data_IF_302713864342
#
_entry.id   IF_302713864342
#
_cell.length_a   1.000
_cell.length_b   1.000
_cell.length_c   1.000
_cell.angle_alpha   90.00
_cell.angle_beta   90.00
_cell.angle_gamma   90.00
#
_symmetry.space_group_name_H-M   'P 1'
#
loop_
_entity.id
_entity.type
_entity.pdbx_description
1 polymer ?
#
# COMPACT_ATOMS: atom_id res chain seq x y z
N UNK A 1 3.67 34.14 17.43
CA UNK A 1 2.98 32.73 18.23
C UNK A 1 2.35 31.91 17.28
N UNK A 2 2.26 30.82 16.76
CA UNK A 2 0.97 29.93 16.06
C UNK A 2 1.02 29.37 17.37
N UNK A 3 -0.32 28.91 17.66
CA UNK A 3 -1.08 28.01 18.61
C UNK A 3 -0.11 26.35 18.61
N UNK A 4 -0.05 26.19 19.77
CA UNK A 4 0.40 24.51 19.52
C UNK A 4 -0.64 23.82 18.60
N UNK A 5 -1.73 24.33 18.69
CA UNK A 5 -3.01 23.15 17.90
C UNK A 5 -3.05 23.46 16.17
N UNK A 6 -2.38 24.70 15.96
CA UNK A 6 -2.26 25.35 14.63
C UNK A 6 -1.12 24.34 14.12
N UNK A 7 -0.15 24.20 14.92
CA UNK A 7 1.35 23.21 14.21
C UNK A 7 1.02 21.57 14.60
N UNK A 8 -0.24 21.43 15.41
CA UNK A 8 -0.65 19.85 15.15
C UNK A 8 -1.53 19.76 14.20
N UNK A 9 -2.36 21.01 13.89
CA UNK A 9 -3.32 20.74 12.58
C UNK A 9 -2.49 20.69 11.28
N UNK A 10 -0.98 21.92 11.20
CA UNK A 10 -0.47 21.59 9.62
C UNK A 10 0.26 20.46 9.62
N UNK A 11 0.70 19.55 10.96
CA UNK A 11 1.30 18.47 11.08
C UNK A 11 0.18 17.38 10.32
N UNK A 12 -0.84 17.34 11.29
CA UNK A 12 -1.94 16.22 10.66
C UNK A 12 -2.23 17.10 9.22
N UNK A 13 -2.72 17.60 8.67
CA UNK A 13 -3.11 18.10 7.20
C UNK A 13 -1.74 18.08 5.98
N UNK A 14 -0.41 17.42 6.64
CA UNK A 14 0.61 17.05 5.87
C UNK A 14 0.81 15.81 5.78
N UNK A 15 0.15 15.31 6.96
CA UNK A 15 0.07 14.08 6.76
C UNK A 15 -1.07 13.91 6.74
N UNK A 16 -1.78 13.46 4.86
CA UNK A 16 -2.53 12.96 4.98
C UNK A 16 -2.78 11.63 5.04
N UNK A 17 -2.70 10.94 5.94
CA UNK A 17 -3.24 9.45 6.13
C UNK A 17 -4.46 8.99 5.64
N UNK A 18 -3.81 7.61 4.74
CA UNK A 18 -5.27 6.95 3.84
C UNK A 18 -6.55 6.84 5.07
N UNK A 19 -7.35 6.96 4.27
CA UNK A 19 -8.52 6.64 5.60
C UNK A 19 -8.95 5.10 5.12
N UNK A 20 -8.43 4.69 4.61
CA UNK A 20 -7.81 3.19 4.21
C UNK A 20 -6.93 2.76 4.86
N UNK A 21 -7.04 1.09 5.42
CA UNK A 21 -5.90 0.76 5.54
C UNK A 21 -6.19 -1.01 4.82
N UNK A 22 -4.62 -0.86 3.71
CA UNK A 22 -4.44 -1.76 2.95
C UNK A 22 -3.61 -2.73 3.20
N UNK A 23 -4.02 -3.94 3.09
CA UNK A 23 -3.04 -5.20 3.18
C UNK A 23 -2.57 -6.32 2.18
N UNK A 24 -1.68 -6.83 2.06
CA UNK A 24 -1.40 -7.64 0.93
C UNK A 24 -1.80 -8.63 1.02
N UNK A 25 -2.66 -8.96 0.52
CA UNK A 25 -3.22 -10.54 0.17
C UNK A 25 -2.14 -11.72 -0.38
N UNK A 26 -1.27 -11.73 -1.66
CA UNK A 26 -0.92 -12.27 -2.96
C UNK A 26 0.16 -11.57 -3.39
N UNK A 27 1.10 -12.47 -3.85
CA UNK A 27 1.86 -11.35 -5.08
C UNK A 27 2.07 -12.42 -6.01
N UNK A 28 1.59 -12.72 -7.19
CA UNK A 28 1.88 -13.61 -8.58
C UNK A 28 2.89 -12.76 -9.20
N UNK A 29 4.00 -13.92 -10.08
CA UNK A 29 4.53 -13.37 -11.26
C UNK A 29 4.86 -14.31 -11.85
N UNK A 30 5.08 -14.07 -13.14
CA UNK A 30 4.85 -14.29 -14.35
C UNK A 30 6.06 -14.02 -15.25
N UNK A 31 7.21 -15.16 -15.75
CA UNK A 31 8.24 -14.41 -16.59
C UNK A 31 8.13 -14.76 -17.76
N UNK A 32 8.93 -14.08 -18.78
CA UNK A 32 8.79 -14.00 -20.27
C UNK A 32 9.53 -15.36 -20.89
N UNK A 33 9.68 -15.53 -21.84
CA UNK A 33 10.47 -16.40 -22.44
C UNK A 33 12.10 -16.43 -22.63
N UNK A 34 12.30 -14.95 -21.89
CA UNK A 34 14.01 -15.21 -21.58
C UNK A 34 14.41 -15.49 -20.01
N UNK A 35 13.03 -15.47 -19.38
CA UNK A 35 13.60 -15.91 -18.10
C UNK A 35 14.95 -17.19 -18.03
N UNK A 36 15.74 -17.05 -17.11
CA UNK A 36 16.35 -18.50 -16.49
C UNK A 36 16.28 -18.97 -15.48
N UNK A 37 16.34 -20.34 -15.40
CA UNK A 37 15.96 -21.00 -13.70
C UNK A 37 16.92 -20.88 -12.26
N UNK A 38 18.24 -20.07 -12.85
CA UNK A 38 19.23 -19.32 -11.84
C UNK A 38 18.99 -17.95 -11.57
N UNK A 39 17.74 -17.30 -11.90
CA UNK A 39 17.83 -15.94 -11.65
C UNK A 39 17.28 -16.24 -9.99
N UNK A 40 17.45 -14.78 -9.21
CA UNK A 40 16.89 -15.08 -8.06
C UNK A 40 16.07 -13.62 -8.31
N UNK A 41 15.01 -13.97 -7.39
CA UNK A 41 14.10 -12.63 -7.14
C UNK A 41 13.94 -12.62 -5.71
N UNK A 42 13.63 -10.87 -5.50
CA UNK A 42 12.93 -10.77 -3.95
C UNK A 42 11.90 -9.74 -4.08
N UNK A 43 11.10 -9.92 -3.99
CA UNK A 43 9.83 -8.53 -3.43
C UNK A 43 10.13 -7.32 -2.08
N UNK A 44 9.96 -6.40 -2.25
CA UNK A 44 10.35 -5.53 -1.17
C UNK A 44 9.27 -4.53 -1.53
N UNK A 45 8.86 -4.04 0.01
CA UNK A 45 7.75 -2.60 0.23
C UNK A 45 9.25 -1.49 0.76
N UNK A 46 9.14 -0.70 -0.41
CA UNK A 46 9.87 0.56 -0.03
C UNK A 46 9.02 1.66 0.19
N UNK A 47 8.92 2.53 1.55
CA UNK A 47 8.61 3.56 2.04
C UNK A 47 9.40 4.93 1.44
N UNK A 48 8.44 5.83 0.89
CA UNK A 48 9.35 6.93 0.40
C UNK A 48 10.57 7.55 0.72
N UNK A 49 10.52 7.39 2.20
CA UNK A 49 11.71 7.59 3.03
C UNK A 49 12.58 7.22 3.76
N UNK A 50 12.24 5.43 3.24
CA UNK A 50 12.77 4.69 4.18
C UNK A 50 14.01 3.81 3.50
N UNK A 51 15.14 3.36 3.89
CA UNK A 51 15.77 2.48 3.21
C UNK A 51 15.06 1.32 3.02
N UNK A 52 15.70 0.49 1.99
CA UNK A 52 15.08 -1.23 1.64
C UNK A 52 14.80 -1.87 2.56
N UNK A 53 13.67 -2.11 3.26
CA UNK A 53 13.51 -3.20 4.49
C UNK A 53 13.82 -4.35 3.77
N UNK A 54 13.50 -5.46 4.98
CA UNK A 54 13.96 -6.84 4.42
C UNK A 54 12.61 -7.14 3.55
N UNK A 55 13.63 -7.88 2.64
CA UNK A 55 12.21 -8.55 1.59
C UNK A 55 10.69 -9.34 2.07
N UNK A 56 9.88 -8.88 1.90
CA UNK A 56 8.60 -9.33 2.04
C UNK A 56 8.91 -10.86 1.86
N UNK A 57 9.29 -10.89 0.28
CA UNK A 57 9.35 -12.18 -0.19
C UNK A 57 11.12 -12.59 -0.47
N UNK A 58 11.55 -13.50 -1.05
CA UNK A 58 12.81 -13.99 -1.71
C UNK A 58 12.74 -15.42 -2.08
N UNK A 59 12.76 -15.69 -3.25
CA UNK A 59 12.86 -16.57 -3.80
C UNK A 59 14.76 -17.18 -4.83
N UNK A 60 15.03 -18.13 -4.63
CA UNK A 60 16.55 -18.32 -5.59
C UNK A 60 15.97 -19.20 -6.29
N UNK A 61 16.62 -19.51 -7.50
CA UNK A 61 16.40 -20.33 -8.14
C UNK A 61 14.91 -20.67 -9.02
N UNK A 62 14.91 -19.47 -8.88
CA UNK A 62 13.18 -19.01 -8.88
C UNK A 62 12.27 -19.76 -10.37
N UNK A 63 11.36 -20.14 -10.19
CA UNK A 63 10.20 -20.96 -11.28
C UNK A 63 9.86 -19.42 -12.47
N UNK A 64 9.63 -19.92 -13.49
CA UNK A 64 9.18 -19.28 -14.25
C UNK A 64 7.78 -18.41 -13.84
N UNK A 65 7.20 -19.56 -13.12
CA UNK A 65 6.02 -18.55 -12.80
C UNK A 65 6.01 -19.04 -10.90
N UNK A 66 5.58 -17.80 -9.94
CA UNK A 66 5.68 -18.33 -8.63
C UNK A 66 4.21 -17.01 -7.97
N UNK A 67 3.93 -17.50 -6.56
CA UNK A 67 2.90 -16.99 -5.96
C UNK A 67 3.33 -17.45 -4.85
N UNK A 68 3.53 -15.80 -4.33
CA UNK A 68 4.21 -15.76 -3.10
C UNK A 68 2.66 -15.05 -1.98
N UNK A 69 1.91 -16.04 -1.13
CA UNK A 69 1.10 -15.37 -0.54
C UNK A 69 1.71 -15.42 1.34
N UNK A 70 1.61 -14.02 1.87
CA UNK A 70 1.79 -13.93 3.27
C UNK A 70 0.57 -14.79 4.22
N UNK A 71 2.20 -15.44 5.36
CA UNK A 71 0.62 -16.22 6.24
C UNK A 71 -0.40 -15.90 6.94
N UNK A 72 -0.41 -14.50 7.25
CA UNK A 72 -1.35 -13.09 7.53
C UNK A 72 -0.98 -12.33 6.56
N UNK A 73 -2.60 -11.46 5.89
CA UNK A 73 -2.32 -10.21 5.56
C UNK A 73 -1.35 -9.49 5.90
N UNK A 74 -0.36 -8.96 5.01
CA UNK A 74 0.55 -8.22 5.46
C UNK A 74 0.17 -6.51 5.76
N UNK A 75 -0.11 -6.34 6.05
CA UNK A 75 -0.55 -4.52 6.39
C UNK A 75 0.78 -3.55 5.70
N UNK A 76 0.28 -2.67 4.60
CA UNK A 76 1.63 -1.95 4.09
C UNK A 76 1.21 -0.83 4.96
N UNK A 77 2.60 -0.25 4.98
CA UNK A 77 2.71 1.07 5.44
C UNK A 77 1.41 2.41 5.35
N UNK A 78 1.29 3.05 6.44
CA UNK A 78 -0.23 3.78 5.92
C UNK A 78 0.47 5.32 5.44
N UNK A 79 2.10 5.39 5.39
CA UNK A 79 2.84 6.75 5.09
C UNK A 79 3.24 6.34 3.60
N UNK A 80 2.83 5.13 2.89
CA UNK A 80 2.99 5.33 1.24
C UNK A 80 4.08 4.31 0.89
N UNK A 81 3.93 3.28 0.35
CA UNK A 81 5.25 2.29 0.23
C UNK A 81 4.70 1.64 -1.04
N UNK A 82 6.01 1.27 -1.69
CA UNK A 82 5.78 1.08 -3.38
C UNK A 82 5.90 -0.69 -3.20
N UNK A 83 5.68 -1.30 -4.00
CA UNK A 83 6.01 -2.63 -3.93
C UNK A 83 6.86 -3.06 -5.18
N UNK A 84 8.29 -3.43 -5.24
CA UNK A 84 8.72 -3.24 -6.29
C UNK A 84 9.27 -4.82 -6.33
N UNK A 85 9.73 -5.36 -7.33
CA UNK A 85 10.62 -7.08 -8.15
C UNK A 85 11.94 -6.17 -7.86
N UNK A 86 12.51 -6.65 -7.61
CA UNK A 86 14.46 -6.89 -7.65
C UNK A 86 14.54 -8.57 -8.25
N UNK A 87 15.61 -8.22 -9.17
CA UNK A 87 15.90 -9.73 -10.28
C UNK A 87 17.29 -9.25 -10.21
N UNK A 88 18.44 -10.59 -9.99
CA UNK A 88 19.16 -10.65 -10.81
C UNK A 88 19.65 -11.45 -12.20
N UNK A 89 19.89 -11.15 -13.51
CA UNK A 89 19.91 -12.27 -14.52
C UNK A 89 21.58 -11.90 -14.94
N UNK A 90 22.02 -12.63 -15.36
CA UNK A 90 23.48 -12.78 -16.19
C UNK A 90 24.56 -11.43 -15.42
N UNK A 91 23.97 -11.90 -13.61
CA UNK A 91 24.90 -11.27 -13.02
C UNK A 91 24.80 -9.91 -12.62
N UNK A 92 23.58 -9.37 -13.89
CA UNK A 92 22.83 -7.65 -13.39
C UNK A 92 21.97 -7.76 -13.04
N UNK A 93 22.05 -7.09 -11.78
CA UNK A 93 20.53 -6.47 -10.95
C UNK A 93 19.91 -5.28 -11.38
N UNK A 94 18.63 -6.08 -11.17
CA UNK A 94 17.31 -5.00 -11.36
C UNK A 94 16.52 -4.68 -10.66
N UNK A 95 15.81 -3.30 -10.85
CA UNK A 95 14.53 -2.70 -9.97
C UNK A 95 13.67 -2.69 -11.03
N UNK A 96 11.98 -3.16 -10.39
CA UNK A 96 11.00 -2.45 -11.23
C UNK A 96 10.18 -2.57 -9.73
N UNK A 97 9.39 -1.60 -10.30
CA UNK A 97 7.92 -0.91 -9.63
C UNK A 97 6.59 -1.95 -10.20
N UNK A 98 6.37 -2.86 -9.33
CA UNK A 98 5.09 -3.48 -9.59
C UNK A 98 3.97 -3.22 -8.92
N UNK A 99 3.61 -2.01 -8.03
CA UNK A 99 2.65 -1.44 -7.55
C UNK A 99 3.03 -0.26 -6.99
N UNK A 100 2.25 0.87 -7.42
CA UNK A 100 3.27 2.15 -6.50
C UNK A 100 1.71 2.53 -5.69
N UNK A 101 2.33 3.17 -4.19
CA UNK A 101 1.41 3.25 -3.51
C UNK A 101 -0.08 4.51 -3.77
N UNK A 102 0.78 5.09 -5.15
CA UNK A 102 -0.33 6.23 -5.17
C UNK A 102 -1.79 5.49 -6.22
N UNK A 103 -0.95 4.45 -6.82
CA UNK A 103 -1.70 3.61 -7.61
C UNK A 103 -3.28 3.13 -6.72
N UNK A 104 -2.97 1.85 -5.73
CA UNK A 104 -3.50 1.39 -4.46
C UNK A 104 -4.08 2.30 -4.06
N UNK A 105 -3.74 3.53 -3.70
CA UNK A 105 -4.25 4.84 -3.25
C UNK A 105 -5.77 4.62 -3.92
N UNK A 106 -5.63 4.93 -5.41
CA UNK A 106 -6.67 5.79 -6.12
C UNK A 106 -7.46 5.07 -6.56
N UNK A 107 -6.94 3.37 -6.77
CA UNK A 107 -7.62 2.57 -6.64
C UNK A 107 -8.80 1.82 -5.38
N UNK A 108 -8.46 2.02 -4.00
CA UNK A 108 -9.00 1.43 -2.76
C UNK A 108 -10.07 3.35 -2.64
N UNK A 109 -9.67 4.61 -3.10
CA UNK A 109 -10.81 5.20 -2.93
C UNK A 109 -12.06 5.51 -4.42
N UNK A 110 -11.49 4.35 -5.30
CA UNK A 110 -12.92 4.23 -6.07
C UNK A 110 -13.15 3.05 -6.15
N UNK A 111 -12.71 1.81 -5.04
CA UNK A 111 -13.39 0.75 -4.90
C UNK A 111 -14.31 0.62 -4.28
N UNK A 112 -15.61 -0.21 -4.68
CA UNK A 112 -16.75 -0.72 -4.07
C UNK A 112 -16.57 -1.53 -3.24
N UNK A 113 -17.06 -0.90 -1.91
CA UNK A 113 -16.61 -1.41 -0.50
C UNK A 113 -18.22 -2.56 0.03
N UNK A 114 -17.48 -3.74 0.12
CA UNK A 114 -18.81 -4.59 0.77
C UNK A 114 -19.41 -4.25 1.79
N UNK A 115 -20.36 -4.85 2.25
CA UNK A 115 -21.73 -4.48 3.58
C UNK A 115 -19.83 -4.61 5.07
N UNK A 116 -18.99 -5.33 4.84
CA UNK A 116 -18.58 -5.68 5.72
C UNK A 116 -16.94 -4.28 5.63
N UNK A 117 -17.28 -3.76 5.10
CA UNK A 117 -16.06 -2.34 4.67
C UNK A 117 -15.34 -2.68 4.27
N UNK A 118 -14.86 -3.79 3.48
CA UNK A 118 -13.94 -4.32 2.85
C UNK A 118 -14.14 -4.45 1.35
N UNK A 119 -13.01 -4.01 0.42
CA UNK A 119 -12.77 -4.06 -1.15
C UNK A 119 -11.31 -5.11 -1.33
N UNK A 120 -11.74 -5.43 -2.63
CA UNK A 120 -10.26 -6.69 -2.91
C UNK A 120 -9.90 -5.51 -4.08
N UNK A 121 -8.46 -5.41 -4.23
CA UNK A 121 -7.70 -4.54 -4.92
C UNK A 121 -7.04 -5.27 -5.80
N UNK A 122 -6.60 -5.31 -7.25
CA UNK A 122 -6.09 -6.15 -8.24
C UNK A 122 -5.37 -5.41 -9.34
N UNK A 123 -3.41 -5.20 -8.83
CA UNK A 123 -2.93 -4.62 -9.64
C UNK A 123 -2.43 -5.40 -10.97
N UNK A 124 -1.85 -5.19 -12.15
CA UNK A 124 -1.17 -5.69 -12.51
C UNK A 124 -0.33 -5.00 -13.64
N UNK A 125 0.82 -5.54 -13.64
CA UNK A 125 1.78 -4.74 -14.29
C UNK A 125 3.22 -5.11 -14.97
N UNK A 126 3.14 -4.93 -16.08
CA UNK A 126 4.44 -5.38 -16.92
C UNK A 126 5.66 -4.79 -16.18
N UNK A 127 6.78 -5.82 -16.08
CA UNK A 127 8.46 -5.42 -15.59
C UNK A 127 9.21 -5.91 -16.74
N UNK A 128 10.66 -5.74 -16.91
CA UNK A 128 11.48 -5.46 -18.08
C UNK A 128 11.30 -7.38 -18.29
N UNK A 129 10.99 -8.26 -17.47
CA UNK A 129 11.21 -9.61 -17.15
C UNK A 129 9.75 -10.46 -17.45
N UNK A 130 9.05 -10.05 -17.25
CA UNK A 130 7.53 -10.70 -17.41
C UNK A 130 6.60 -9.63 -16.47
N UNK A 131 5.36 -10.12 -16.18
CA UNK A 131 4.05 -9.18 -15.28
C UNK A 131 4.60 -9.74 -13.94
N UNK A 132 3.85 -9.30 -12.81
CA UNK A 132 3.53 -9.27 -11.65
C UNK A 132 1.75 -8.85 -11.59
N UNK A 133 1.44 -9.61 -10.95
CA UNK A 133 0.14 -9.52 -10.32
C UNK A 133 -0.13 -8.87 -8.52
N UNK A 134 -0.45 -7.96 -7.67
CA UNK A 134 -0.41 -7.72 -6.85
C UNK A 134 -2.18 -7.77 -6.49
N UNK A 135 -2.39 -8.37 -5.24
CA UNK A 135 -3.83 -8.75 -4.58
C UNK A 135 -3.41 -7.82 -3.42
N UNK A 136 -4.27 -7.11 -3.11
CA UNK A 136 -4.63 -5.92 -2.15
C UNK A 136 -5.84 -5.83 -1.44
N UNK A 137 -6.68 -6.46 0.01
CA UNK A 137 -7.64 -5.91 0.59
C UNK A 137 -7.33 -4.68 1.74
N UNK A 138 -8.14 -4.00 0.90
CA UNK A 138 -8.16 -2.68 1.52
C UNK A 138 -9.85 -2.86 2.52
N UNK A 139 -9.37 -2.07 3.30
CA UNK A 139 -10.70 -1.80 4.66
C UNK A 139 -10.55 0.13 5.01
N UNK A 140 -11.58 0.32 5.02
CA UNK A 140 -12.38 1.65 5.56
C UNK A 140 -12.03 1.90 7.01
N UNK A 141 -11.61 2.75 7.72
CA UNK A 141 -11.12 3.44 8.87
C UNK A 141 -11.87 3.52 9.90
N UNK A 142 -13.50 3.00 9.23
CA UNK A 142 -14.03 3.81 9.83
C UNK A 142 -14.69 3.01 11.23
N UNK A 143 -13.98 2.34 11.93
CA UNK A 143 -14.35 1.67 13.48
C UNK A 143 -13.68 2.18 14.72
N UNK A 144 -12.34 2.78 14.36
CA UNK A 144 -12.17 3.14 15.82
C UNK A 144 -12.05 5.23 16.27
N UNK A 145 -12.02 5.73 15.38
CA UNK A 145 -11.74 6.80 15.31
C UNK A 145 -13.06 7.39 14.91
N UNK A 146 -14.04 7.13 14.42
CA UNK A 146 -14.98 7.61 13.94
C UNK A 146 -16.22 6.70 14.95
N UNK A 147 -16.49 5.57 15.65
CA UNK A 147 -16.84 5.55 16.91
C UNK A 147 -16.80 6.63 17.64
N UNK A 148 -14.96 6.78 18.15
CA UNK A 148 -14.25 7.44 19.19
C UNK A 148 -15.26 9.06 19.06
N UNK A 149 -14.86 9.58 17.56
CA UNK A 149 -15.66 10.79 17.65
C UNK A 149 -17.55 10.71 17.80
N UNK A 150 -18.24 10.07 17.50
CA UNK A 150 -19.67 9.76 18.04
C UNK A 150 -19.24 9.82 19.22
N UNK A 151 -19.12 9.01 20.15
CA UNK A 151 -18.92 8.86 21.76
C UNK A 151 -18.37 10.27 22.13
N UNK A 152 -17.51 11.02 21.45
CA UNK A 152 -17.30 12.23 22.21
C UNK A 152 -18.21 13.25 21.49
N UNK A 153 -19.07 13.02 20.70
CA UNK A 153 -19.80 14.31 20.17
C UNK A 153 -18.89 15.20 19.00
N UNK A 154 -17.80 15.01 18.69
CA UNK A 154 -17.06 16.02 17.83
C UNK A 154 -17.24 15.87 16.35
N UNK A 155 -17.84 16.69 16.16
CA UNK A 155 -18.57 16.56 14.49
C UNK A 155 -17.52 17.31 14.12
N UNK A 156 -16.62 16.50 13.01
CA UNK A 156 -15.97 17.66 12.02
C UNK A 156 -16.76 18.48 11.38
N UNK A 157 -17.32 19.91 11.38
CA UNK A 157 -18.02 20.79 10.68
C UNK A 157 -19.06 21.13 11.22
N UNK A 158 -19.11 21.32 12.46
CA UNK A 158 -19.97 22.94 13.08
C UNK A 158 -19.17 23.82 13.12
N UNK A 159 -19.17 24.41 11.71
CA UNK A 159 -18.70 25.98 12.19
C UNK A 159 -19.86 26.57 12.93
N UNK A 160 -19.99 27.09 13.94
CA UNK A 160 -21.12 27.35 14.75
C UNK A 160 -20.82 29.19 13.96
N UNK A 161 -21.99 29.30 12.91
CA UNK A 161 -22.43 30.89 12.65
C UNK A 161 -23.18 31.39 13.84
N UNK A 162 -22.32 31.70 14.63
CA UNK A 162 -23.23 32.92 16.62
C UNK A 162 -23.07 33.70 15.68
N UNK A 163 -24.31 34.66 14.78
CA UNK A 163 -23.86 36.03 14.95
C UNK A 163 -24.39 36.50 16.45
N UNK A 164 -23.17 37.36 16.75
CA UNK A 164 -23.41 38.77 17.77
C UNK A 164 -23.93 39.90 17.00
N UNK A 165 -25.25 40.40 17.95
CA UNK A 165 -25.93 41.12 17.69
C UNK A 165 -25.14 42.54 18.69
#
# INVERSE_FOLDING_TARGET
>A
MESFLAQINRLWTSLKWSPYDVSIEDIEVNQDSTWSPWANISVHSIALFDDLRDPLFMKKNCPKAFRWKPRRPEPMPSCGSDIIIRYAKGGIERTDVVASYSAIKEMAEQAEYDRDGVAHIKIKQKFSFGEATCRFKSSTITSALSMAMRTWGIYPGATSVGGIM
#
